data_IF_117615315225
#
_entry.id   IF_117615315225
#
_cell.length_a   1.000
_cell.length_b   1.000
_cell.length_c   1.000
_cell.angle_alpha   90.00
_cell.angle_beta   90.00
_cell.angle_gamma   90.00
#
_symmetry.space_group_name_H-M   'P 1'
#
loop_
_entity.id
_entity.type
_entity.pdbx_description
1 polymer ?
#
# COMPACT_ATOMS: atom_id res chain seq x y z
N UNK A 1 -15.86 -1.20 19.15
CA UNK A 1 -15.58 -2.32 18.29
C UNK A 1 -15.22 -1.42 17.13
N UNK A 2 -14.03 -2.48 16.43
CA UNK A 2 -13.41 -2.02 15.36
C UNK A 2 -14.45 -2.19 14.23
N UNK A 3 -14.56 -1.06 13.05
CA UNK A 3 -15.43 -1.14 12.30
C UNK A 3 -15.07 -2.77 11.52
N UNK A 4 -16.01 -2.45 9.79
CA UNK A 4 -15.62 -3.58 8.61
C UNK A 4 -14.21 -3.10 7.69
N UNK A 5 -14.43 -1.51 7.76
CA UNK A 5 -12.96 -0.37 7.38
C UNK A 5 -11.89 -0.97 8.17
N UNK A 6 -12.06 -0.55 9.29
CA UNK A 6 -10.96 -0.13 9.81
C UNK A 6 -10.04 -2.04 10.23
N UNK A 7 -10.92 -2.44 10.06
CA UNK A 7 -10.38 -4.36 9.74
C UNK A 7 -9.80 -4.89 8.58
N UNK A 8 -10.43 -4.03 7.51
CA UNK A 8 -9.64 -3.85 6.23
C UNK A 8 -8.46 -3.71 5.92
N UNK A 9 -8.66 -1.91 6.70
CA UNK A 9 -7.26 -1.66 6.53
C UNK A 9 -6.13 -2.25 7.54
N UNK A 10 -6.27 -2.81 8.62
CA UNK A 10 -5.44 -3.18 8.97
C UNK A 10 -4.78 -4.54 8.28
N UNK A 11 -5.66 -5.42 7.57
CA UNK A 11 -5.65 -6.91 6.81
C UNK A 11 -4.53 -6.64 5.95
N UNK A 12 -5.02 -5.05 5.16
CA UNK A 12 -4.12 -5.06 4.27
C UNK A 12 -2.99 -4.37 4.45
N UNK A 13 -2.57 -3.59 5.45
CA UNK A 13 -1.24 -3.54 5.97
C UNK A 13 -0.68 -4.68 6.03
N UNK A 14 -1.14 -5.96 6.88
CA UNK A 14 -0.85 -6.46 7.19
C UNK A 14 -0.12 -7.51 5.57
N UNK A 15 -0.51 -7.81 5.29
CA UNK A 15 -0.67 -8.68 4.13
C UNK A 15 0.00 -7.96 3.12
N UNK A 16 0.48 -6.54 3.18
CA UNK A 16 1.36 -5.96 2.29
C UNK A 16 2.63 -6.44 3.10
N UNK A 17 3.04 -6.27 4.28
CA UNK A 17 4.57 -6.21 4.72
C UNK A 17 4.78 -7.71 4.45
N UNK A 18 3.74 -8.82 4.90
CA UNK A 18 4.33 -10.04 4.05
C UNK A 18 4.39 -10.44 3.13
N UNK A 19 4.06 -9.73 1.93
CA UNK A 19 4.54 -9.31 0.26
C UNK A 19 5.81 -8.93 0.58
N UNK A 20 6.13 -7.71 1.46
CA UNK A 20 7.48 -7.15 1.33
C UNK A 20 8.49 -8.14 2.21
N UNK A 21 8.51 -8.86 2.95
CA UNK A 21 9.23 -9.39 3.73
C UNK A 21 9.57 -11.05 2.98
N UNK A 22 8.25 -11.42 2.48
CA UNK A 22 8.43 -12.90 1.55
C UNK A 22 9.00 -12.83 -0.23
N UNK A 23 8.88 -11.68 -0.76
CA UNK A 23 8.31 -11.42 -1.88
C UNK A 23 7.36 -12.17 -3.02
N UNK A 24 6.05 -13.07 -2.19
CA UNK A 24 5.11 -13.46 -2.49
C UNK A 24 3.49 -12.67 -2.62
N UNK A 25 4.26 -12.02 -3.79
CA UNK A 25 2.73 -11.11 -4.42
C UNK A 25 1.46 -12.14 -4.29
N UNK A 26 1.15 -13.09 -4.19
CA UNK A 26 -0.23 -14.05 -4.31
C UNK A 26 -0.84 -14.21 -3.20
N UNK A 27 -0.23 -13.67 -1.76
CA UNK A 27 -0.36 -13.25 -0.50
C UNK A 27 -1.62 -12.80 -0.49
N UNK A 28 -1.79 -11.48 -1.82
CA UNK A 28 -2.80 -10.56 -1.50
C UNK A 28 -4.27 -11.16 -2.58
N UNK A 29 -3.72 -12.24 -2.87
CA UNK A 29 -5.41 -13.02 -3.83
C UNK A 29 -5.57 -14.00 -3.07
N UNK A 30 -5.25 -14.68 -2.55
CA UNK A 30 -5.03 -15.50 -1.53
C UNK A 30 -6.06 -15.33 -0.39
N UNK A 31 -5.56 -14.28 0.65
CA UNK A 31 -6.56 -13.48 1.68
C UNK A 31 -7.44 -13.19 1.16
N UNK A 32 -7.68 -12.42 -0.10
CA UNK A 32 -8.79 -11.76 -0.55
C UNK A 32 -10.10 -12.92 -0.80
N UNK A 33 -9.51 -13.94 -1.66
CA UNK A 33 -10.50 -15.40 -1.46
C UNK A 33 -11.22 -16.10 -0.14
N UNK A 34 -9.96 -15.67 0.62
CA UNK A 34 -10.68 -16.31 2.15
C UNK A 34 -11.32 -15.09 2.83
N UNK A 35 -11.59 -14.01 2.46
CA UNK A 35 -11.97 -12.61 2.99
C UNK A 35 -13.71 -12.54 2.40
N UNK A 36 -13.66 -13.16 0.83
CA UNK A 36 -14.43 -12.89 0.03
C UNK A 36 -15.56 -13.81 0.51
N UNK A 37 -15.27 -15.20 1.14
CA UNK A 37 -15.63 -15.92 1.86
C UNK A 37 -16.78 -15.90 2.59
N UNK A 38 -16.07 -14.50 3.64
CA UNK A 38 -16.85 -14.80 5.10
C UNK A 38 -17.29 -13.37 5.05
N UNK A 39 -17.21 -12.37 4.13
CA UNK A 39 -17.59 -11.15 4.49
C UNK A 39 -17.23 -10.29 3.06
N UNK A 40 -18.14 -9.74 2.12
CA UNK A 40 -18.23 -9.38 1.27
C UNK A 40 -17.82 -7.39 1.42
N UNK A 41 -18.06 -7.46 2.59
CA UNK A 41 -18.11 -5.38 2.84
C UNK A 41 -16.98 -5.61 3.78
N UNK A 42 -16.31 -6.41 4.14
CA UNK A 42 -14.49 -6.40 4.69
C UNK A 42 -13.77 -6.64 3.32
N UNK A 43 -14.26 -7.84 2.44
CA UNK A 43 -13.36 -7.86 1.08
C UNK A 43 -12.83 -6.73 -0.02
N UNK A 44 -14.27 -5.57 0.06
CA UNK A 44 -14.28 -4.73 -0.56
C UNK A 44 -13.61 -3.23 0.42
N UNK A 45 -13.20 -3.38 1.86
CA UNK A 45 -12.47 -2.37 2.05
C UNK A 45 -11.17 -2.75 2.58
N UNK A 46 -10.38 -4.06 2.42
CA UNK A 46 -9.71 -4.99 1.85
C UNK A 46 -8.45 -4.42 0.82
N UNK A 47 -9.62 -4.74 -0.34
CA UNK A 47 -9.04 -4.28 -1.20
C UNK A 47 -9.00 -2.84 -2.15
N UNK A 48 -9.58 -1.96 -1.65
CA UNK A 48 -9.58 -0.68 -1.41
C UNK A 48 -8.72 -0.49 -0.63
N UNK A 49 -7.97 -0.68 0.58
CA UNK A 49 -6.95 -0.28 1.15
C UNK A 49 -5.67 -1.01 0.64
N UNK A 50 -5.73 -2.23 -0.23
CA UNK A 50 -4.31 -2.86 -0.62
C UNK A 50 -4.25 -1.45 -2.16
N UNK A 51 -5.10 -0.98 -2.49
CA UNK A 51 -5.13 -0.39 -3.81
C UNK A 51 -4.39 1.12 -3.15
N UNK A 52 -4.96 1.43 -2.17
CA UNK A 52 -4.46 2.50 -1.97
C UNK A 52 -3.21 2.91 -1.75
N UNK A 53 -2.67 1.93 -0.66
CA UNK A 53 -1.13 2.38 -0.18
C UNK A 53 -0.30 1.67 -1.37
N UNK A 54 -0.46 0.46 -2.08
CA UNK A 54 0.55 0.90 -3.27
C UNK A 54 0.46 1.85 -4.10
N UNK A 55 -0.67 2.65 -4.71
CA UNK A 55 -0.91 4.13 -5.03
C UNK A 55 -0.24 5.30 -4.41
N UNK A 56 -0.24 5.05 -2.96
CA UNK A 56 0.32 5.80 -1.96
C UNK A 56 1.84 5.27 -2.05
N UNK A 57 2.03 4.47 -2.12
CA UNK A 57 3.72 4.63 -1.95
C UNK A 57 4.61 4.67 -3.57
N UNK A 58 3.82 4.56 -4.87
CA UNK A 58 4.32 4.89 -5.97
C UNK A 58 4.60 6.65 -6.01
N UNK A 59 2.76 6.97 -5.24
CA UNK A 59 3.18 8.62 -5.53
C UNK A 59 4.47 9.15 -4.50
N UNK A 60 4.45 8.64 -3.35
CA UNK A 60 6.13 9.06 -2.28
C UNK A 60 7.00 8.90 -3.16
N UNK A 61 7.46 7.77 -3.70
CA UNK A 61 8.60 7.10 -4.82
C UNK A 61 8.56 8.36 -5.87
N UNK A 62 7.87 8.99 -6.53
CA UNK A 62 7.53 9.94 -7.74
C UNK A 62 8.15 11.25 -7.05
N UNK A 63 7.70 11.37 -5.19
CA UNK A 63 7.88 12.81 -4.94
C UNK A 63 9.36 13.29 -4.54
N UNK A 64 9.49 11.80 -3.81
CA UNK A 64 11.11 11.77 -3.22
C UNK A 64 11.56 12.13 -4.73
N UNK A 65 11.67 11.43 -5.67
CA UNK A 65 12.61 11.87 -7.01
C UNK A 65 12.42 12.88 -7.50
N UNK A 66 11.26 13.94 -7.66
CA UNK A 66 11.30 15.10 -7.75
C UNK A 66 11.94 15.77 -7.05
N UNK A 67 12.23 16.01 -5.67
CA UNK A 67 12.62 16.77 -4.61
C UNK A 67 14.47 16.49 -4.64
N UNK A 68 14.62 15.17 -5.07
CA UNK A 68 16.13 14.99 -5.10
C UNK A 68 16.47 15.69 -6.59
N UNK A 69 15.95 15.87 -7.27
CA UNK A 69 16.31 16.63 -8.68
C UNK A 69 16.33 18.10 -8.06
N UNK A 70 15.25 18.52 -7.75
CA UNK A 70 15.43 19.83 -7.21
C UNK A 70 16.43 20.19 -6.29
N UNK A 71 16.61 19.75 -5.29
CA UNK A 71 17.65 19.77 -4.04
C UNK A 71 19.30 19.99 -5.18
N UNK A 72 19.41 18.82 -6.71
CA UNK A 72 20.94 18.97 -7.03
C UNK A 72 20.73 19.80 -7.73
N UNK A 73 19.65 20.55 -8.36
CA UNK A 73 20.00 21.51 -9.92
C UNK A 73 20.09 23.17 -8.53
N UNK A 74 19.41 23.10 -7.35
CA UNK A 74 19.63 24.24 -6.21
C UNK A 74 21.51 24.36 -6.12
N UNK A 75 21.85 23.34 -5.73
CA UNK A 75 23.46 23.01 -5.26
C UNK A 75 24.16 23.24 -6.41
N UNK A 76 24.15 23.06 -7.85
CA UNK A 76 24.69 23.20 -8.80
C UNK A 76 24.35 24.83 -9.01
N UNK A 77 23.62 25.91 -8.79
CA UNK A 77 23.74 27.15 -9.24
C UNK A 77 24.38 27.72 -8.12
N UNK A 78 24.61 27.41 -6.67
CA UNK A 78 25.00 27.60 -5.60
C UNK A 78 26.75 28.03 -5.48
N UNK A 79 26.93 27.06 -6.33
CA UNK A 79 28.79 27.01 -7.02
C UNK A 79 29.17 27.69 -8.29
#
# INVERSE_FOLDING_TARGET
>A
MRTTEELGIMLAEDVLKAVAETGDESLVNEINKIVEAASSALQESYMAAVRAQRAEAKAREFLNARLKRARAAQAQKAG
#
